data_IF_874203462377
#
_entry.id   IF_874203462377
#
_cell.length_a   1.000
_cell.length_b   1.000
_cell.length_c   1.000
_cell.angle_alpha   90.00
_cell.angle_beta   90.00
_cell.angle_gamma   90.00
#
_symmetry.space_group_name_H-M   'P 1'
#
loop_
_entity.id
_entity.type
_entity.pdbx_description
1 polymer ?
#
# COMPACT_ATOMS: atom_id res chain seq x y z
N UNK A 1 -7.36 8.15 26.74
CA UNK A 1 -7.13 8.38 26.40
C UNK A 1 -6.57 9.06 26.05
N UNK A 2 -6.73 8.77 25.46
CA UNK A 2 -5.52 9.04 24.47
C UNK A 2 -6.12 10.01 24.39
N UNK A 3 -6.06 10.87 24.92
CA UNK A 3 -6.06 11.76 24.84
C UNK A 3 -4.96 12.25 24.90
N UNK A 4 -4.22 11.33 25.11
CA UNK A 4 -2.94 11.34 24.66
C UNK A 4 -2.46 12.20 23.47
N UNK A 5 -3.25 12.67 22.91
CA UNK A 5 -3.45 13.55 21.85
C UNK A 5 -2.26 14.36 21.60
N UNK A 6 -2.05 14.97 23.35
CA UNK A 6 -1.22 16.18 23.40
C UNK A 6 0.07 15.50 22.71
N UNK A 7 0.34 14.48 23.16
CA UNK A 7 1.97 13.78 22.82
C UNK A 7 2.02 14.44 21.07
N UNK A 8 3.47 14.24 20.53
CA UNK A 8 3.68 14.46 18.98
C UNK A 8 2.84 13.63 18.32
N UNK A 9 2.84 14.30 17.13
CA UNK A 9 1.90 13.24 16.50
C UNK A 9 2.62 12.21 16.66
N UNK A 10 3.95 11.99 16.10
CA UNK A 10 4.35 10.48 15.51
C UNK A 10 3.99 9.59 16.98
N UNK A 11 3.95 10.04 18.06
CA UNK A 11 3.64 9.09 19.25
C UNK A 11 1.85 9.00 19.56
N UNK A 12 1.49 9.54 18.80
CA UNK A 12 -0.27 9.33 18.78
C UNK A 12 -0.40 8.09 17.63
N UNK A 13 0.56 8.34 16.78
CA UNK A 13 0.37 7.30 15.79
C UNK A 13 1.10 6.07 16.17
N UNK A 14 2.22 6.07 16.61
CA UNK A 14 2.57 4.73 17.35
C UNK A 14 1.63 4.60 18.62
N UNK A 15 0.97 4.62 18.88
CA UNK A 15 -0.22 4.83 20.14
C UNK A 15 -1.32 3.88 19.76
N UNK A 16 -1.85 4.81 18.65
CA UNK A 16 -2.97 3.92 17.67
C UNK A 16 -2.56 2.64 17.32
N UNK A 17 -1.32 2.31 16.72
CA UNK A 17 -1.49 1.16 16.45
C UNK A 17 -1.68 0.35 17.41
N UNK A 18 -0.66 0.40 18.25
CA UNK A 18 -0.52 -0.45 19.54
C UNK A 18 -1.95 -0.93 20.41
N UNK A 19 -2.91 0.27 20.49
CA UNK A 19 -4.07 0.29 21.30
C UNK A 19 -4.56 -0.37 20.29
N UNK A 20 -4.59 -0.60 19.02
CA UNK A 20 -5.26 -1.18 17.92
C UNK A 20 -5.25 -2.39 18.37
N UNK A 21 -3.79 -2.72 18.33
CA UNK A 21 -3.36 -4.25 18.73
C UNK A 21 -3.84 -5.14 19.87
N UNK A 22 -3.46 -4.55 21.16
CA UNK A 22 -4.54 -4.84 21.98
C UNK A 22 -5.45 -4.73 22.24
N UNK A 23 -6.30 -4.02 21.63
CA UNK A 23 -7.85 -4.40 21.83
C UNK A 23 -8.62 -4.98 21.17
N UNK A 24 -7.62 -5.49 19.83
CA UNK A 24 -8.49 -6.01 19.08
C UNK A 24 -7.45 -7.04 17.96
N UNK A 25 -7.22 -7.86 18.78
CA UNK A 25 -5.92 -8.76 18.51
C UNK A 25 -6.28 -9.86 17.10
N UNK A 26 -7.69 -10.47 17.65
CA UNK A 26 -8.26 -10.98 16.42
C UNK A 26 -8.50 -10.43 14.92
N UNK A 27 -8.90 -9.25 15.70
CA UNK A 27 -9.11 -8.30 13.99
C UNK A 27 -7.63 -7.99 12.90
N UNK A 28 -7.22 -7.66 14.09
CA UNK A 28 -6.23 -7.50 13.09
C UNK A 28 -5.45 -7.76 12.25
N UNK A 29 -5.30 -9.21 12.15
CA UNK A 29 -4.92 -9.82 11.31
C UNK A 29 -6.11 -9.61 9.73
N UNK A 30 -6.79 -9.45 10.26
CA UNK A 30 -7.64 -9.02 8.80
C UNK A 30 -7.69 -7.71 8.37
N UNK A 31 -7.30 -6.83 9.09
CA UNK A 31 -6.59 -5.45 8.48
C UNK A 31 -5.58 -5.63 7.56
N UNK A 32 -6.27 -5.67 6.75
CA UNK A 32 -5.25 -5.69 5.23
C UNK A 32 -5.37 -4.60 4.16
N UNK A 33 -4.66 -3.73 3.90
CA UNK A 33 -4.31 -2.73 2.69
C UNK A 33 -4.99 -3.27 1.64
N UNK A 34 -6.02 -2.42 0.98
CA UNK A 34 -6.73 -2.51 -0.41
C UNK A 34 -5.82 -2.21 -1.33
N UNK A 35 -5.61 -2.76 -2.63
CA UNK A 35 -4.51 -2.15 -3.33
C UNK A 35 -5.73 -2.28 -4.91
N UNK A 36 -6.04 -1.62 -5.39
CA UNK A 36 -5.98 0.25 -5.48
C UNK A 36 -6.88 0.62 -4.87
N UNK A 37 -6.79 1.82 -4.14
CA UNK A 37 -7.79 2.21 -3.24
C UNK A 37 -7.95 4.27 -3.78
N UNK A 38 -8.60 4.36 -3.17
CA UNK A 38 -8.77 6.01 -4.52
C UNK A 38 -8.95 7.00 -2.46
N UNK A 39 -8.39 8.02 -2.92
CA UNK A 39 -8.12 8.76 -1.84
C UNK A 39 -7.95 10.58 -2.39
N UNK A 40 -8.90 11.13 -1.80
CA UNK A 40 -8.15 12.26 -2.75
C UNK A 40 -8.68 12.89 -4.21
N UNK A 41 -9.41 12.09 -4.01
CA UNK A 41 -9.81 12.10 -5.91
C UNK A 41 -8.18 11.54 -7.00
N UNK A 42 -7.70 10.40 -5.83
CA UNK A 42 -6.37 9.76 -6.64
C UNK A 42 -6.15 8.46 -6.77
N UNK A 43 -5.82 7.19 -7.20
CA UNK A 43 -5.88 6.15 -6.89
C UNK A 43 -4.56 5.76 -6.84
N UNK A 44 -4.45 5.15 -5.84
CA UNK A 44 -2.71 4.44 -5.12
C UNK A 44 -2.89 3.02 -5.07
N UNK A 45 -2.05 2.40 -5.65
CA UNK A 45 -1.72 1.18 -6.02
C UNK A 45 -0.69 0.81 -5.02
N UNK A 46 -0.37 1.20 -4.12
CA UNK A 46 1.02 0.94 -2.70
C UNK A 46 0.92 2.08 -1.67
N UNK A 47 1.45 1.55 -0.74
CA UNK A 47 1.42 2.63 0.41
C UNK A 47 1.60 4.10 -0.07
N UNK A 48 1.17 5.15 0.76
CA UNK A 48 1.24 6.50 0.34
C UNK A 48 1.92 7.20 1.57
N UNK A 49 2.34 8.32 1.18
CA UNK A 49 2.89 9.46 2.40
C UNK A 49 1.64 10.76 2.47
N UNK A 50 0.93 10.88 1.50
CA UNK A 50 -0.72 11.15 0.66
C UNK A 50 -1.15 12.13 2.22
N UNK A 51 -0.67 13.34 2.57
CA UNK A 51 -1.40 13.38 4.10
C UNK A 51 -0.87 12.83 5.14
N UNK A 52 0.49 12.66 4.98
CA UNK A 52 0.88 11.94 6.50
C UNK A 52 2.33 11.97 6.42
N UNK A 53 2.84 11.53 7.80
CA UNK A 53 4.45 11.36 7.29
C UNK A 53 4.86 10.40 7.66
N UNK A 54 3.88 9.00 7.62
CA UNK A 54 4.21 7.85 7.67
C UNK A 54 3.71 6.56 6.47
N UNK A 55 4.35 6.09 5.54
CA UNK A 55 3.52 5.28 4.25
C UNK A 55 2.32 4.68 5.53
N UNK A 56 1.16 4.89 4.63
CA UNK A 56 0.04 4.76 5.10
C UNK A 56 -1.07 3.57 4.08
N UNK A 57 -2.19 2.80 4.37
CA UNK A 57 -2.80 2.30 3.11
C UNK A 57 -4.54 3.10 3.89
N UNK A 58 -4.97 2.55 2.52
CA UNK A 58 -6.57 2.40 2.90
C UNK A 58 -7.42 1.09 3.29
N UNK A 59 -7.82 0.65 4.08
CA UNK A 59 -8.81 -0.93 4.18
C UNK A 59 -9.87 -1.19 3.23
N UNK A 60 -10.04 0.06 2.48
CA UNK A 60 -11.40 0.01 1.62
C UNK A 60 -10.62 0.65 -0.03
N UNK A 61 -11.37 0.25 -1.08
CA UNK A 61 -11.08 0.29 -2.26
C UNK A 61 -11.29 1.90 -2.52
N UNK A 62 -12.42 2.59 -1.88
CA UNK A 62 -12.79 3.90 -1.25
C UNK A 62 -12.76 4.39 -0.37
N UNK A 63 -11.81 4.94 -0.16
CA UNK A 63 -11.57 5.76 0.77
C UNK A 63 -12.65 5.96 2.24
N UNK A 64 -13.32 5.55 3.17
CA UNK A 64 -14.28 6.05 4.12
C UNK A 64 -13.62 5.87 5.32
N UNK A 65 -12.08 5.79 5.72
CA UNK A 65 -11.98 6.47 6.77
C UNK A 65 -11.10 5.36 7.32
N UNK A 66 -11.23 4.09 7.18
CA UNK A 66 -10.41 2.79 7.97
C UNK A 66 -9.21 2.83 7.45
N UNK A 67 -8.30 2.75 8.17
CA UNK A 67 -7.01 3.22 7.27
C UNK A 67 -5.84 2.41 8.43
N UNK A 68 -4.40 2.13 7.80
CA UNK A 68 -3.35 1.53 9.02
C UNK A 68 -1.92 2.16 8.22
N UNK A 69 -0.86 2.49 9.58
CA UNK A 69 0.50 2.64 8.72
C UNK A 69 0.60 0.60 8.29
N UNK A 70 1.30 1.06 7.05
CA UNK A 70 2.44 0.26 6.30
C UNK A 70 3.36 -0.51 7.29
N UNK A 71 3.15 -1.76 7.59
CA UNK A 71 4.27 -2.61 7.99
C UNK A 71 5.44 -3.05 6.76
N UNK A 72 6.36 -3.67 6.65
CA UNK A 72 6.91 -4.47 5.43
C UNK A 72 6.13 -5.47 4.72
N UNK A 73 5.12 -5.92 5.24
CA UNK A 73 4.14 -6.79 4.91
C UNK A 73 3.02 -6.47 4.18
N UNK A 74 3.00 -5.30 4.29
CA UNK A 74 1.59 -3.94 4.13
C UNK A 74 1.82 -4.15 2.28
N UNK A 75 2.78 -3.86 2.17
CA UNK A 75 3.38 -3.11 0.54
C UNK A 75 2.74 -4.30 -0.77
N UNK A 76 2.81 -3.75 -1.73
CA UNK A 76 1.68 -3.76 -2.61
C UNK A 76 2.38 -5.15 -3.52
N UNK A 77 1.99 -6.60 -3.72
CA UNK A 77 2.64 -7.16 -4.35
C UNK A 77 2.65 -7.39 -5.68
N UNK A 78 3.68 -7.55 -6.73
CA UNK A 78 3.46 -7.93 -7.73
C UNK A 78 1.73 -8.71 -8.22
N UNK A 79 1.96 -8.01 -9.33
CA UNK A 79 0.25 -9.12 -10.24
C UNK A 79 0.77 -9.40 -11.08
N UNK A 80 0.24 -10.86 -11.19
CA UNK A 80 0.85 -11.56 -12.42
C UNK A 80 -0.42 -12.12 -12.76
N UNK A 81 -1.02 -12.51 -14.51
CA UNK A 81 0.14 -11.90 -15.21
C UNK A 81 0.07 -10.14 -15.35
N UNK A 82 1.26 -9.64 -16.21
CA UNK A 82 0.69 -7.84 -16.10
C UNK A 82 0.61 -7.98 -17.69
N UNK A 83 0.22 -7.15 -18.24
CA UNK A 83 0.37 -6.43 -19.33
C UNK A 83 1.32 -5.66 -19.56
N UNK A 84 2.82 -5.89 -20.40
CA UNK A 84 3.76 -4.51 -20.69
C UNK A 84 3.85 -4.58 -22.01
N UNK A 85 3.75 -3.33 -22.73
CA UNK A 85 3.73 -3.09 -24.05
C UNK A 85 2.98 -4.20 -25.14
N UNK A 86 1.58 -4.51 -24.89
CA UNK A 86 0.82 -5.62 -25.64
C UNK A 86 1.19 -6.43 -24.78
N UNK A 87 2.14 -7.29 -24.09
CA UNK A 87 2.76 -8.72 -24.02
C UNK A 87 2.23 -9.20 -22.80
N UNK A 88 2.11 -9.98 -22.18
CA UNK A 88 1.89 -10.72 -21.04
C UNK A 88 3.17 -11.17 -20.14
N UNK A 89 3.20 -10.80 -19.23
CA UNK A 89 3.98 -11.13 -18.45
C UNK A 89 3.41 -12.41 -17.28
N UNK A 90 4.19 -13.76 -16.84
CA UNK A 90 4.05 -13.97 -15.91
C UNK A 90 4.67 -13.84 -14.34
N UNK A 91 6.11 -13.47 -14.95
CA UNK A 91 6.81 -13.37 -13.89
C UNK A 91 7.67 -11.84 -13.88
N UNK A 92 8.45 -11.45 -12.93
CA UNK A 92 9.12 -10.52 -13.28
C UNK A 92 10.02 -10.42 -14.31
N UNK A 93 10.62 -9.23 -14.89
CA UNK A 93 11.24 -9.22 -16.34
C UNK A 93 11.97 -7.74 -16.29
N UNK A 94 13.14 -8.19 -17.32
CA UNK A 94 14.46 -6.48 -17.64
C UNK A 94 13.81 -6.09 -18.25
N UNK A 95 12.91 -6.51 -19.12
CA UNK A 95 12.54 -6.05 -20.29
C UNK A 95 11.78 -4.57 -20.12
N UNK A 96 12.44 -3.38 -21.03
CA UNK A 96 12.46 -2.15 -20.13
C UNK A 96 13.18 -1.53 -19.16
N UNK A 97 13.56 -2.35 -18.43
CA UNK A 97 14.46 -1.96 -17.19
C UNK A 97 16.11 -0.92 -17.94
N UNK A 98 16.27 -0.08 -17.10
CA UNK A 98 17.29 0.56 -17.39
C UNK A 98 18.73 0.50 -17.14
N UNK A 99 18.45 -0.55 -15.81
CA UNK A 99 19.92 -1.26 -15.12
C UNK A 99 19.22 -2.67 -15.08
N UNK A 100 19.23 -3.27 -15.68
CA UNK A 100 18.38 -4.82 -16.42
C UNK A 100 18.27 -5.60 -15.03
N UNK A 101 17.39 -4.84 -14.28
CA UNK A 101 17.05 -5.34 -13.15
C UNK A 101 15.62 -5.70 -13.54
N UNK A 102 15.36 -6.70 -12.33
CA UNK A 102 14.17 -7.45 -12.82
C UNK A 102 13.14 -6.39 -11.44
N UNK A 103 11.63 -6.24 -12.85
CA UNK A 103 10.64 -5.57 -11.98
C UNK A 103 9.27 -6.17 -12.48
N UNK A 104 8.20 -6.07 -11.88
CA UNK A 104 6.66 -6.51 -11.87
C UNK A 104 5.87 -4.90 -12.06
N UNK A 105 4.91 -5.69 -12.61
CA UNK A 105 3.87 -4.29 -12.69
C UNK A 105 3.05 -4.26 -10.92
N UNK A 106 2.72 -3.62 -10.75
CA UNK A 106 1.48 -3.61 -9.76
C UNK A 106 -0.49 -3.48 -9.68
N UNK A 107 -0.12 -3.69 -10.96
CA UNK A 107 -1.92 -3.54 -11.50
C UNK A 107 -1.39 -4.59 -12.84
N UNK A 108 -2.89 -5.35 -13.28
CA UNK A 108 -2.73 -6.39 -14.54
C UNK A 108 -2.79 -5.51 -15.77
N UNK A 109 -2.99 -4.25 -16.09
CA UNK A 109 -1.86 -3.63 -17.37
C UNK A 109 -1.36 -2.64 -16.72
N UNK A 110 -0.03 -2.71 -16.77
CA UNK A 110 1.14 -1.57 -16.73
C UNK A 110 0.80 -0.45 -18.35
N UNK A 111 0.18 -0.99 -18.97
CA UNK A 111 0.07 -0.31 -20.61
C UNK A 111 -0.84 1.09 -19.97
N UNK A 112 -1.59 0.96 -19.04
CA UNK A 112 -2.38 1.89 -18.58
C UNK A 112 -2.36 2.56 -17.21
N UNK A 113 -1.71 1.77 -16.31
CA UNK A 113 -1.51 1.94 -14.64
C UNK A 113 -0.19 2.84 -14.59
N UNK A 114 0.47 2.03 -15.26
CA UNK A 114 2.26 2.72 -14.88
C UNK A 114 2.83 2.58 -13.78
N UNK A 115 2.18 1.80 -12.81
CA UNK A 115 2.63 1.37 -11.45
C UNK A 115 3.15 0.14 -11.37
N UNK A 116 4.70 0.43 -10.72
CA UNK A 116 5.43 -0.85 -10.65
C UNK A 116 6.70 -1.00 -9.62
N UNK A 117 7.08 -2.00 -8.90
CA UNK A 117 8.16 -2.21 -8.42
C UNK A 117 9.03 -3.00 -8.73
N UNK A 118 10.42 -2.89 -8.13
CA UNK A 118 11.63 -4.03 -8.28
C UNK A 118 10.93 -4.94 -7.78
N UNK A 119 11.41 -6.67 -8.24
CA UNK A 119 11.45 -7.87 -7.85
C UNK A 119 12.47 -8.11 -6.79
#
# INVERSE_FOLDING_TARGET
NMSTSHFSFVFLCIYRQVAKEANNVFLLSDDKCVFPFIYGNKKYFDCTLHGSLFLWCSLDADYTGRWKYCTKNDYAKCVFPFIYEGKSYDTCTIIGSTFMSYWCSLSSNYDEDGVWKYC
#
